data_IF_062627441753
#
_entry.id   IF_062627441753
#
_cell.length_a   1.000
_cell.length_b   1.000
_cell.length_c   1.000
_cell.angle_alpha   90.00
_cell.angle_beta   90.00
_cell.angle_gamma   90.00
#
_symmetry.space_group_name_H-M   'P 1'
#
loop_
_entity.id
_entity.type
_entity.pdbx_description
1 polymer ?
#
# COMPACT_ATOMS: atom_id res chain seq x y z
N UNK A 1 15.11 -0.97 -10.47
CA UNK A 1 15.44 0.47 -10.20
C UNK A 1 16.64 0.91 -11.30
N UNK A 2 17.42 0.19 -10.87
CA UNK A 2 19.09 0.30 -11.59
C UNK A 2 18.63 0.32 -13.16
N UNK A 3 17.72 -0.77 -13.87
CA UNK A 3 17.81 -0.96 -15.29
C UNK A 3 16.72 0.73 -15.70
N UNK A 4 15.63 0.92 -14.83
CA UNK A 4 15.25 2.02 -15.17
C UNK A 4 15.78 3.37 -15.04
N UNK A 5 16.34 3.70 -14.22
CA UNK A 5 16.88 4.66 -14.29
C UNK A 5 18.03 5.18 -15.09
N UNK A 6 18.53 3.38 -15.55
CA UNK A 6 19.57 4.39 -16.69
C UNK A 6 18.97 4.11 -18.10
N UNK A 7 17.75 3.64 -18.00
CA UNK A 7 16.97 4.28 -19.63
C UNK A 7 16.65 5.56 -19.17
N UNK A 8 16.57 6.11 -17.69
CA UNK A 8 15.94 7.63 -18.05
C UNK A 8 17.07 8.41 -18.37
N UNK A 9 18.37 7.87 -17.54
CA UNK A 9 19.37 8.69 -17.54
C UNK A 9 19.61 9.32 -19.26
N UNK A 10 19.21 7.89 -20.34
CA UNK A 10 19.52 8.17 -21.71
C UNK A 10 18.26 9.11 -22.26
N UNK A 11 17.22 9.24 -21.72
CA UNK A 11 16.14 9.75 -22.64
C UNK A 11 16.05 10.86 -22.00
N UNK A 12 16.57 11.79 -20.95
CA UNK A 12 16.50 12.81 -20.45
C UNK A 12 17.03 14.07 -21.09
N UNK A 13 18.68 13.62 -21.88
CA UNK A 13 19.06 14.80 -22.49
C UNK A 13 18.32 14.85 -23.78
N UNK A 14 17.30 14.14 -24.41
CA UNK A 14 16.47 14.62 -25.31
C UNK A 14 15.64 15.15 -25.29
N UNK A 15 15.10 15.04 -23.85
CA UNK A 15 13.27 15.85 -23.22
C UNK A 15 13.81 16.26 -22.14
N UNK A 16 14.54 17.26 -21.51
CA UNK A 16 14.78 17.71 -20.73
C UNK A 16 14.02 18.03 -19.96
N UNK A 17 12.65 18.77 -20.65
CA UNK A 17 11.74 19.39 -19.83
C UNK A 17 10.59 18.73 -19.79
N UNK A 18 10.32 17.53 -19.78
CA UNK A 18 9.66 16.61 -19.84
C UNK A 18 8.90 16.26 -18.48
N UNK A 19 7.53 16.84 -18.09
CA UNK A 19 6.75 15.95 -17.21
C UNK A 19 7.20 15.34 -16.19
N UNK A 20 6.80 13.62 -17.50
CA UNK A 20 6.91 12.37 -17.48
C UNK A 20 8.23 11.84 -17.11
N UNK A 21 9.33 12.44 -17.51
CA UNK A 21 10.29 12.14 -17.25
C UNK A 21 11.14 12.12 -15.82
N UNK A 22 10.59 13.44 -15.45
CA UNK A 22 10.83 13.83 -13.74
C UNK A 22 9.65 12.92 -12.96
N UNK A 23 8.67 12.77 -13.20
CA UNK A 23 7.34 11.92 -12.71
C UNK A 23 8.40 10.46 -12.51
N UNK A 24 8.74 9.73 -13.64
CA UNK A 24 9.24 8.64 -13.78
C UNK A 24 10.14 8.22 -13.09
N UNK A 25 11.67 9.32 -12.86
CA UNK A 25 12.79 9.34 -11.98
C UNK A 25 12.00 9.45 -10.81
N UNK A 26 11.34 10.22 -10.16
CA UNK A 26 10.67 10.13 -9.12
C UNK A 26 10.45 9.23 -8.41
N UNK A 27 9.53 8.41 -9.20
CA UNK A 27 9.11 7.35 -9.12
C UNK A 27 10.04 5.96 -8.52
N UNK A 28 11.33 5.88 -9.73
CA UNK A 28 11.95 4.81 -9.05
C UNK A 28 12.47 5.33 -8.00
N UNK A 29 12.87 6.39 -7.21
CA UNK A 29 13.72 7.09 -6.02
C UNK A 29 13.05 6.65 -5.58
N UNK A 30 11.76 7.31 -5.23
CA UNK A 30 10.84 6.78 -4.00
C UNK A 30 10.82 5.01 -3.43
N UNK A 31 11.23 4.26 -4.88
CA UNK A 31 11.03 2.76 -4.51
C UNK A 31 12.25 2.39 -4.28
N UNK A 32 13.71 3.36 -4.41
CA UNK A 32 14.88 3.35 -3.20
C UNK A 32 14.73 3.81 -1.98
N UNK A 33 13.77 4.32 -1.45
CA UNK A 33 13.63 5.12 -0.43
C UNK A 33 14.54 6.48 -0.21
N UNK A 34 14.50 6.96 -1.26
CA UNK A 34 15.25 8.21 -1.31
C UNK A 34 14.07 9.17 -1.61
N UNK A 35 13.24 9.60 -0.88
CA UNK A 35 11.79 10.68 -0.66
C UNK A 35 12.23 12.26 -1.00
N UNK A 36 13.05 12.43 -0.18
CA UNK A 36 13.67 13.79 -0.35
C UNK A 36 13.96 14.05 -1.46
N UNK A 37 14.74 13.69 -2.25
CA UNK A 37 15.47 13.64 -3.70
C UNK A 37 14.05 13.26 -4.74
N UNK A 38 13.59 12.22 -4.50
CA UNK A 38 12.12 11.74 -5.29
C UNK A 38 11.01 12.82 -5.14
N UNK A 39 10.44 13.80 -3.88
CA UNK A 39 9.83 14.64 -3.88
C UNK A 39 10.17 15.98 -4.53
N UNK A 40 11.07 16.33 -4.61
CA UNK A 40 12.18 17.36 -5.43
C UNK A 40 11.43 17.13 -7.21
N UNK A 41 11.90 15.84 -7.05
CA UNK A 41 11.39 15.62 -8.69
C UNK A 41 10.11 15.65 -9.00
N UNK A 42 9.14 15.50 -8.28
CA UNK A 42 8.08 14.59 -8.37
C UNK A 42 7.20 16.40 -8.64
N UNK A 43 7.33 17.07 -7.48
CA UNK A 43 7.62 18.60 -7.36
C UNK A 43 7.93 19.37 -8.77
N UNK A 44 8.63 19.59 -9.46
CA UNK A 44 9.33 19.39 -10.50
C UNK A 44 8.32 19.43 -11.46
N UNK A 45 8.20 17.90 -11.45
CA UNK A 45 7.08 17.36 -12.84
C UNK A 45 5.61 18.03 -12.69
N UNK A 46 5.06 18.16 -11.65
CA UNK A 46 3.85 18.83 -11.43
C UNK A 46 3.68 20.19 -11.77
N UNK A 47 4.77 21.33 -11.64
CA UNK A 47 5.07 22.36 -11.84
C UNK A 47 5.41 22.66 -13.44
N UNK A 48 6.09 21.37 -14.18
CA UNK A 48 6.02 21.69 -15.76
C UNK A 48 4.48 21.17 -16.25
N UNK A 49 4.12 20.38 -15.54
CA UNK A 49 2.74 20.00 -15.97
C UNK A 49 1.49 19.64 -14.75
N UNK A 50 0.59 20.45 -14.61
CA UNK A 50 -0.64 20.45 -13.31
C UNK A 50 -1.03 19.50 -13.65
N UNK A 51 -1.48 19.18 -15.42
CA UNK A 51 -2.70 17.87 -15.52
C UNK A 51 -1.81 16.55 -15.74
N UNK A 52 -0.45 16.20 -15.47
CA UNK A 52 -0.24 14.59 -15.37
C UNK A 52 -0.47 14.68 -13.92
N UNK A 53 -1.26 13.05 -13.97
CA UNK A 53 -1.82 12.68 -13.31
C UNK A 53 -0.97 11.66 -12.30
N UNK A 54 -0.04 11.01 -13.23
CA UNK A 54 1.29 10.24 -12.62
C UNK A 54 1.88 11.24 -11.77
N UNK A 55 2.59 12.42 -12.23
CA UNK A 55 3.29 13.45 -11.45
C UNK A 55 2.43 13.20 -9.88
N UNK A 56 0.97 14.03 -10.65
CA UNK A 56 0.38 14.59 -8.98
C UNK A 56 0.07 12.93 -8.25
N UNK A 57 0.21 11.78 -8.48
CA UNK A 57 0.10 10.50 -7.85
C UNK A 57 1.62 10.59 -7.23
N UNK A 58 2.42 10.32 -7.60
CA UNK A 58 3.75 10.22 -7.08
C UNK A 58 3.89 10.63 -6.06
N UNK A 59 3.53 12.54 -6.22
CA UNK A 59 3.72 13.48 -5.33
C UNK A 59 3.03 12.99 -3.82
N UNK A 60 1.87 12.54 -4.73
CA UNK A 60 0.60 12.14 -2.94
C UNK A 60 1.50 11.03 -2.08
N UNK A 61 1.80 9.79 -2.98
CA UNK A 61 2.43 9.01 -1.99
C UNK A 61 3.77 9.46 -1.46
N UNK A 62 4.35 10.02 -2.16
CA UNK A 62 5.71 10.93 -1.31
C UNK A 62 5.25 11.56 -0.21
N UNK A 63 4.35 12.36 -0.01
CA UNK A 63 3.76 12.86 0.93
C UNK A 63 3.25 12.18 2.16
N UNK A 64 2.60 10.95 1.68
CA UNK A 64 1.86 9.93 2.84
C UNK A 64 3.44 9.04 3.43
N UNK A 65 4.89 8.57 2.45
CA UNK A 65 5.80 8.24 2.71
C UNK A 65 6.71 8.89 3.73
N UNK A 66 6.62 10.26 3.72
CA UNK A 66 7.18 11.34 4.47
C UNK A 66 5.96 11.84 5.57
N UNK A 67 4.98 11.51 5.69
CA UNK A 67 3.78 11.68 6.80
C UNK A 67 3.56 13.19 7.04
N UNK A 68 3.42 13.92 5.61
CA UNK A 68 2.82 15.36 5.31
C UNK A 68 1.31 14.87 5.05
N UNK A 69 0.53 14.13 6.05
CA UNK A 69 -0.58 13.39 6.07
C UNK A 69 -2.05 14.76 5.77
N UNK A 70 -1.43 15.67 6.68
CA UNK A 70 -2.70 17.23 6.13
C UNK A 70 -2.23 17.59 4.65
N UNK A 71 -1.37 17.36 4.20
CA UNK A 71 -1.47 17.45 2.92
C UNK A 71 -1.41 16.58 1.94
N UNK A 72 -2.02 15.12 2.33
CA UNK A 72 -2.51 13.84 1.52
C UNK A 72 -4.03 14.24 1.46
N UNK A 73 -4.33 14.36 2.93
CA UNK A 73 -6.18 15.00 3.09
C UNK A 73 -6.79 15.81 2.00
N UNK A 74 -5.97 17.11 1.93
CA UNK A 74 -6.01 18.46 1.71
C UNK A 74 -5.88 17.93 -0.03
N UNK A 75 -4.76 17.52 -0.36
CA UNK A 75 -4.27 17.89 -2.07
C UNK A 75 -3.61 16.22 -3.01
N UNK A 76 -4.19 15.46 -2.16
CA UNK A 76 -3.79 13.95 -2.59
C UNK A 76 -4.61 13.56 -3.43
N UNK A 77 -4.43 12.56 -3.83
CA UNK A 77 -4.80 11.85 -5.37
C UNK A 77 -4.85 10.38 -4.43
N UNK A 78 -6.47 10.11 -5.56
CA UNK A 78 -7.22 8.90 -5.45
C UNK A 78 -7.52 8.29 -4.33
N UNK A 79 -7.19 7.54 -3.52
CA UNK A 79 -7.12 6.83 -2.50
C UNK A 79 -6.33 7.29 -1.47
N UNK A 80 -5.72 8.15 -1.70
CA UNK A 80 -4.26 8.15 -0.40
C UNK A 80 -5.44 9.26 0.52
N UNK A 81 -6.03 10.23 0.38
CA UNK A 81 -7.00 10.93 1.46
C UNK A 81 -7.55 9.88 2.35
N UNK A 82 -8.45 8.89 2.28
CA UNK A 82 -8.85 7.97 2.88
C UNK A 82 -8.01 7.56 4.01
N UNK A 83 -6.88 7.15 3.72
CA UNK A 83 -5.34 6.57 4.80
C UNK A 83 -5.22 7.73 5.31
N UNK A 84 -4.69 8.68 4.70
CA UNK A 84 -4.26 10.30 5.48
C UNK A 84 -5.37 10.35 6.97
N UNK A 85 -6.46 10.68 6.14
CA UNK A 85 -7.71 11.11 7.26
C UNK A 85 -7.72 10.21 8.03
N UNK A 86 -7.18 8.87 8.03
CA UNK A 86 -7.70 7.82 8.90
C UNK A 86 -6.49 7.53 9.96
N UNK A 87 -5.16 7.80 9.77
CA UNK A 87 -4.11 8.48 10.46
C UNK A 87 -4.53 9.51 11.51
N UNK A 88 -4.81 10.71 10.84
CA UNK A 88 -5.09 11.68 11.50
C UNK A 88 -6.39 12.02 12.12
N UNK A 89 -6.89 10.61 12.40
CA UNK A 89 -7.79 10.55 13.44
C UNK A 89 -9.04 10.83 13.07
N UNK A 90 -9.54 11.36 11.50
CA UNK A 90 -10.95 11.84 11.03
C UNK A 90 -11.14 10.70 10.16
N UNK A 91 -12.05 9.82 10.96
CA UNK A 91 -12.13 8.35 10.50
C UNK A 91 -13.65 9.01 9.98
N UNK A 92 -14.81 9.57 9.93
CA UNK A 92 -15.79 10.18 9.46
C UNK A 92 -15.68 10.85 7.90
N UNK A 93 -14.41 11.41 7.73
CA UNK A 93 -14.62 11.86 6.45
C UNK A 93 -13.80 11.20 5.46
N UNK A 94 -12.89 10.01 6.62
CA UNK A 94 -11.98 8.99 5.35
C UNK A 94 -13.53 7.95 5.28
N UNK A 95 -14.47 7.64 6.16
CA UNK A 95 -15.54 6.60 5.82
C UNK A 95 -16.56 7.74 4.55
N UNK A 96 -16.49 8.36 4.45
CA UNK A 96 -17.70 9.37 3.74
C UNK A 96 -16.93 8.77 2.00
N UNK A 97 -15.82 9.24 2.05
CA UNK A 97 -14.69 9.41 0.93
C UNK A 97 -14.88 7.66 0.51
N UNK A 98 -14.47 6.81 1.51
CA UNK A 98 -14.49 5.13 1.23
C UNK A 98 -15.85 4.70 0.35
N UNK A 99 -17.01 4.99 1.15
CA UNK A 99 -18.49 4.70 0.58
C UNK A 99 -18.22 5.09 -0.96
N UNK A 100 -18.21 6.44 -1.18
CA UNK A 100 -18.67 7.15 -2.39
C UNK A 100 -17.39 6.68 -3.43
N UNK A 101 -16.06 6.27 -3.03
CA UNK A 101 -15.65 5.20 -3.87
C UNK A 101 -15.88 4.46 -4.36
N UNK A 102 -16.03 3.11 -3.43
CA UNK A 102 -17.11 2.14 -3.64
C UNK A 102 -17.93 1.91 -4.50
N UNK A 103 -19.38 3.00 -4.34
CA UNK A 103 -20.30 3.37 -5.00
C UNK A 103 -20.30 3.86 -6.52
N UNK A 104 -19.21 4.85 -6.64
CA UNK A 104 -19.20 5.85 -7.82
C UNK A 104 -18.00 4.50 -8.70
N UNK A 105 -16.89 4.50 -7.92
CA UNK A 105 -16.02 3.86 -8.60
C UNK A 105 -15.64 2.68 -8.65
N UNK A 106 -16.66 1.71 -8.25
CA UNK A 106 -16.49 0.25 -7.74
C UNK A 106 -15.49 -0.16 -7.20
N UNK A 107 -14.68 0.74 -6.44
CA UNK A 107 -13.73 0.69 -5.60
C UNK A 107 -13.26 -0.15 -4.09
N UNK A 108 -13.75 -1.05 -4.28
CA UNK A 108 -14.32 -1.72 -3.14
C UNK A 108 -13.15 -2.09 -2.16
N UNK A 109 -12.21 -2.31 -3.00
CA UNK A 109 -10.96 -2.71 -2.25
C UNK A 109 -10.04 -1.29 -0.88
N UNK A 110 -10.80 -0.51 -1.84
CA UNK A 110 -10.40 0.79 -0.62
C UNK A 110 -10.91 0.47 0.39
N UNK A 111 -12.39 0.44 0.08
CA UNK A 111 -13.34 0.56 0.87
C UNK A 111 -13.30 -0.61 2.22
N UNK A 112 -12.52 -1.50 1.64
CA UNK A 112 -12.79 -2.77 3.05
C UNK A 112 -11.04 -2.75 3.94
N UNK A 113 -9.84 -2.53 3.08
CA UNK A 113 -8.90 -1.97 3.45
C UNK A 113 -9.11 -0.91 4.79
N UNK A 114 -9.88 0.19 4.47
CA UNK A 114 -10.32 1.47 5.37
C UNK A 114 -10.98 0.71 6.54
N UNK A 115 -12.50 -0.25 6.06
CA UNK A 115 -12.98 -0.78 7.10
C UNK A 115 -12.37 -1.46 8.28
N UNK A 116 -11.67 -2.61 7.66
CA UNK A 116 -10.68 -3.52 8.03
C UNK A 116 -9.24 -2.45 9.50
N UNK A 117 -9.11 -1.31 8.54
CA UNK A 117 -7.95 -0.62 9.69
C UNK A 117 -8.83 0.23 10.48
N UNK A 118 -10.04 0.12 10.58
CA UNK A 118 -11.38 1.20 11.66
C UNK A 118 -11.96 0.41 12.34
N UNK A 119 -11.52 -1.35 12.81
CA UNK A 119 -12.15 -2.40 13.41
C UNK A 119 -13.59 -2.37 12.81
N UNK A 120 -14.06 -2.34 11.38
CA UNK A 120 -15.05 -2.11 11.24
C UNK A 120 -15.38 -3.19 10.37
N UNK A 121 -14.64 -4.50 10.59
CA UNK A 121 -14.96 -5.84 10.06
C UNK A 121 -16.49 -6.50 9.33
N UNK A 122 -17.12 -6.41 10.68
CA UNK A 122 -18.34 -6.86 10.28
C UNK A 122 -18.81 -6.09 9.73
N UNK A 123 -18.88 -4.55 9.04
CA UNK A 123 -19.46 -4.33 7.99
C UNK A 123 -18.91 -4.52 6.51
N UNK A 124 -17.42 -5.17 6.67
CA UNK A 124 -16.95 -5.59 5.41
C UNK A 124 -17.87 -6.92 5.12
N UNK A 125 -18.17 -7.57 6.02
CA UNK A 125 -18.83 -9.40 5.54
C UNK A 125 -20.10 -8.51 5.06
N UNK A 126 -20.82 -7.62 6.41
CA UNK A 126 -22.32 -7.52 5.47
C UNK A 126 -22.54 -6.76 4.32
N UNK A 127 -21.30 -6.34 3.92
CA UNK A 127 -21.24 -5.73 2.30
C UNK A 127 -20.97 -6.78 1.55
N UNK A 128 -20.46 -7.61 1.86
CA UNK A 128 -20.20 -8.72 1.18
C UNK A 128 -21.27 -9.42 0.61
N UNK A 129 -21.75 -9.95 1.86
CA UNK A 129 -22.83 -10.77 1.77
C UNK A 129 -23.96 -10.56 1.09
N UNK A 130 -24.42 -8.91 1.43
CA UNK A 130 -25.50 -8.78 0.48
C UNK A 130 -25.75 -8.00 -0.78
N UNK A 131 -23.95 -8.66 -1.70
CA UNK A 131 -23.79 -8.36 -3.05
C UNK A 131 -23.46 -9.79 -3.86
N UNK A 132 -22.59 -10.18 -3.01
CA UNK A 132 -21.96 -11.55 -3.75
C UNK A 132 -22.61 -12.58 -2.88
N UNK A 133 -23.07 -13.73 -3.69
CA UNK A 133 -23.04 -15.14 -2.76
C UNK A 133 -22.89 -15.59 -2.14
N UNK A 134 -21.34 -16.02 -2.79
CA UNK A 134 -20.16 -17.07 -2.61
C UNK A 134 -18.92 -15.49 -2.97
N UNK A 135 -17.26 -16.22 -2.83
CA UNK A 135 -16.35 -15.78 -2.90
C UNK A 135 -16.05 -15.74 -4.61
N UNK A 136 -16.37 -17.02 -5.08
CA UNK A 136 -16.21 -17.01 -6.42
C UNK A 136 -16.78 -16.16 -7.51
N UNK A 137 -18.00 -15.72 -7.08
CA UNK A 137 -18.70 -14.74 -7.51
C UNK A 137 -17.98 -12.54 -7.46
N UNK A 138 -17.30 -12.62 -6.01
CA UNK A 138 -16.66 -11.77 -6.04
C UNK A 138 -15.49 -11.77 -6.95
N UNK A 139 -14.54 -13.00 -6.97
CA UNK A 139 -13.58 -13.29 -7.83
C UNK A 139 -13.68 -12.60 -9.20
N UNK A 140 -15.11 -13.37 -9.84
CA UNK A 140 -15.31 -12.73 -11.39
C UNK A 140 -15.33 -11.18 -11.24
N UNK A 141 -15.68 -10.85 -10.17
CA UNK A 141 -15.62 -9.42 -10.87
C UNK A 141 -14.97 -8.59 -10.59
N UNK A 142 -14.03 -9.15 -9.55
CA UNK A 142 -12.38 -8.90 -8.96
C UNK A 142 -11.12 -9.62 -9.65
N UNK A 143 -11.32 -9.64 -10.75
CA UNK A 143 -9.98 -10.94 -11.27
C UNK A 143 -8.88 -10.40 -10.65
N UNK A 144 -8.10 -11.60 -10.07
CA UNK A 144 -6.74 -11.64 -8.94
C UNK A 144 -5.57 -10.59 -10.19
N UNK A 145 -5.44 -10.86 -11.66
CA UNK A 145 -4.72 -10.46 -12.05
C UNK A 145 -5.08 -8.89 -12.40
N UNK A 146 -6.19 -8.48 -11.77
CA UNK A 146 -6.56 -6.89 -11.92
C UNK A 146 -5.62 -5.95 -11.38
N UNK A 147 -4.71 -6.19 -10.54
CA UNK A 147 -3.56 -5.33 -9.40
C UNK A 147 -4.42 -5.11 -7.96
N UNK A 148 -5.99 -4.95 -8.33
CA UNK A 148 -6.77 -5.24 -7.35
C UNK A 148 -7.52 -6.33 -6.15
N UNK A 149 -7.40 -7.83 -7.26
CA UNK A 149 -8.08 -8.45 -6.93
C UNK A 149 -7.42 -9.23 -5.60
N UNK A 150 -5.77 -9.02 -5.69
CA UNK A 150 -5.17 -10.12 -4.56
C UNK A 150 -5.49 -9.45 -3.07
N UNK A 151 -5.01 -7.89 -3.20
CA UNK A 151 -5.86 -6.66 -1.84
C UNK A 151 -6.58 -7.24 -1.32
N UNK A 152 -7.63 -7.46 -2.06
CA UNK A 152 -9.23 -7.66 -2.03
C UNK A 152 -9.51 -8.91 -0.93
N UNK A 153 -8.67 -9.61 -1.68
CA UNK A 153 -9.21 -11.38 -1.03
C UNK A 153 -8.52 -11.71 0.43
N UNK A 154 -7.20 -10.71 0.56
CA UNK A 154 -6.46 -10.71 1.51
C UNK A 154 -7.39 -10.02 2.71
N UNK A 155 -8.33 -8.80 2.62
CA UNK A 155 -9.12 -7.71 3.49
C UNK A 155 -9.99 -8.79 3.84
N UNK A 156 -10.96 -9.40 2.27
CA UNK A 156 -11.88 -10.41 3.12
C UNK A 156 -11.57 -11.17 3.97
N UNK A 157 -10.51 -11.98 4.35
CA UNK A 157 -9.79 -12.84 5.02
C UNK A 157 -9.63 -12.29 6.16
N UNK A 158 -8.88 -11.05 6.19
CA UNK A 158 -8.88 -10.17 7.31
C UNK A 158 -10.71 -10.24 8.33
N UNK A 159 -11.30 -9.75 7.91
CA UNK A 159 -12.41 -9.45 7.92
C UNK A 159 -13.45 -10.74 8.46
N UNK A 160 -13.38 -12.01 7.84
CA UNK A 160 -13.74 -13.33 8.54
C UNK A 160 -13.18 -13.70 9.52
N UNK A 161 -11.62 -13.18 9.73
CA UNK A 161 -10.99 -13.65 10.97
C UNK A 161 -11.45 -12.91 12.12
N UNK A 162 -11.29 -11.59 11.77
CA UNK A 162 -11.98 -10.84 13.14
C UNK A 162 -13.58 -11.41 13.48
N UNK A 163 -14.55 -11.31 12.57
CA UNK A 163 -15.83 -11.60 13.04
C UNK A 163 -15.62 -13.38 13.15
N UNK A 164 -15.08 -13.90 13.56
CA UNK A 164 -14.90 -15.56 13.70
C UNK A 164 -15.34 -16.38 12.49
N UNK A 165 -15.58 -15.81 11.41
CA UNK A 165 -16.13 -16.97 10.49
C UNK A 165 -14.87 -17.76 9.97
N UNK A 166 -14.52 -19.14 10.56
CA UNK A 166 -13.30 -19.81 10.23
C UNK A 166 -14.07 -20.42 9.40
N UNK A 167 -14.79 -21.05 8.44
CA UNK A 167 -14.94 -21.63 6.68
C UNK A 167 -14.95 -20.28 6.31
N UNK A 168 -15.51 -19.34 5.90
CA UNK A 168 -15.31 -18.02 5.39
C UNK A 168 -13.32 -17.82 5.39
N UNK A 169 -13.25 -17.35 6.20
CA UNK A 169 -11.59 -17.52 6.28
C UNK A 169 -10.66 -18.59 5.94
N UNK A 170 -11.23 -19.66 5.96
CA UNK A 170 -10.25 -20.47 5.37
C UNK A 170 -10.42 -20.83 3.73
N UNK A 171 -11.82 -20.77 3.35
CA UNK A 171 -12.32 -20.43 1.64
C UNK A 171 -11.15 -19.44 1.14
N UNK A 172 -11.42 -18.22 1.86
CA UNK A 172 -10.77 -16.99 0.94
C UNK A 172 -9.24 -16.89 1.57
N UNK A 173 -8.41 -17.97 2.54
CA UNK A 173 -6.97 -17.73 2.32
C UNK A 173 -7.05 -18.99 1.32
N UNK A 174 -7.45 -19.82 0.88
CA UNK A 174 -7.38 -20.66 -0.04
C UNK A 174 -6.89 -20.40 -1.81
N UNK A 175 -8.35 -19.17 -1.83
CA UNK A 175 -8.22 -18.54 -2.73
C UNK A 175 -6.60 -17.44 -3.15
N UNK A 176 -6.47 -16.95 -1.94
CA UNK A 176 -4.99 -15.90 -1.62
C UNK A 176 -3.83 -17.04 -2.34
N UNK A 177 -3.98 -18.24 -1.45
CA UNK A 177 -2.50 -19.01 -2.04
C UNK A 177 -2.44 -19.71 -3.06
N UNK A 178 -3.81 -19.90 -4.19
CA UNK A 178 -4.09 -20.14 -5.26
C UNK A 178 -3.72 -19.09 -6.16
N UNK A 179 -3.71 -18.03 -5.99
CA UNK A 179 -3.44 -16.91 -6.93
C UNK A 179 -1.44 -16.88 -6.64
N UNK A 180 -1.34 -16.78 -5.44
CA UNK A 180 0.54 -16.90 -5.06
C UNK A 180 1.31 -18.53 -5.44
N UNK A 181 0.35 -19.13 -5.54
CA UNK A 181 1.00 -20.08 -6.22
C UNK A 181 1.68 -20.00 -7.70
N UNK A 182 0.34 -19.44 -8.39
CA UNK A 182 0.22 -18.97 -9.82
C UNK A 182 1.62 -18.02 -10.00
N UNK A 183 1.65 -16.74 -9.40
CA UNK A 183 2.44 -15.79 -9.26
C UNK A 183 3.82 -16.19 -8.89
N UNK A 184 3.95 -17.20 -8.10
CA UNK A 184 5.73 -17.82 -7.63
C UNK A 184 5.96 -18.82 -9.40
N UNK A 185 5.13 -19.83 -9.67
CA UNK A 185 5.10 -20.42 -10.83
C UNK A 185 5.71 -19.32 -12.39
N UNK A 186 4.97 -17.96 -12.15
CA UNK A 186 5.37 -17.30 -13.71
C UNK A 186 6.47 -16.55 -12.81
N UNK A 187 7.25 -16.83 -11.82
CA UNK A 187 8.43 -16.36 -11.73
C UNK A 187 8.34 -14.64 -10.98
N UNK A 188 7.29 -14.47 -10.69
CA UNK A 188 7.04 -12.85 -9.78
C UNK A 188 7.95 -13.07 -8.89
N UNK A 189 8.99 -12.19 -8.81
CA UNK A 189 9.59 -11.71 -7.51
C UNK A 189 9.79 -10.49 -7.37
N UNK A 190 8.72 -9.54 -6.56
CA UNK A 190 8.82 -8.39 -6.54
C UNK A 190 8.45 -7.34 -5.09
N UNK A 191 9.14 -6.86 -4.60
CA UNK A 191 8.27 -5.59 -3.44
C UNK A 191 6.82 -6.23 -2.96
N UNK A 192 5.90 -5.56 -3.71
CA UNK A 192 4.73 -5.93 -3.54
C UNK A 192 4.11 -7.40 -3.18
N UNK A 193 4.49 -8.76 -4.08
CA UNK A 193 4.03 -9.72 -3.61
C UNK A 193 5.33 -10.34 -2.89
N UNK A 194 5.99 -9.89 -2.76
CA UNK A 194 6.87 -10.29 -1.19
C UNK A 194 6.08 -9.29 0.44
N UNK A 195 5.36 -8.30 0.05
CA UNK A 195 4.98 -8.02 0.98
C UNK A 195 2.76 -8.65 1.52
N UNK A 196 2.77 -8.85 0.52
CA UNK A 196 0.90 -9.72 0.23
C UNK A 196 2.00 -11.22 0.60
N UNK A 197 2.86 -11.86 0.34
CA UNK A 197 3.22 -13.15 1.00
C UNK A 197 3.30 -12.73 2.44
N UNK A 198 4.02 -11.71 3.06
CA UNK A 198 4.34 -11.81 4.86
C UNK A 198 2.99 -11.35 4.99
N UNK A 199 2.21 -11.00 4.62
CA UNK A 199 0.68 -11.04 4.79
C UNK A 199 -0.01 -12.26 5.21
N UNK A 200 -0.12 -12.73 4.14
CA UNK A 200 -0.84 -14.08 3.77
C UNK A 200 -0.42 -15.08 4.82
N UNK A 201 1.34 -15.12 5.23
CA UNK A 201 1.89 -16.27 6.35
C UNK A 201 1.65 -15.74 7.76
N UNK A 202 1.25 -14.57 7.97
CA UNK A 202 0.92 -14.30 9.60
C UNK A 202 -0.33 -14.34 9.64
N UNK A 203 -0.72 -14.07 8.64
CA UNK A 203 -2.59 -14.76 9.03
C UNK A 203 -2.55 -16.36 8.78
N UNK A 204 -2.39 -17.14 8.07
CA UNK A 204 -1.41 -18.37 8.17
C UNK A 204 -1.17 -19.10 9.63
N UNK A 205 -0.63 -18.34 10.44
CA UNK A 205 0.31 -18.49 11.54
C UNK A 205 1.59 -18.90 11.44
N UNK A 206 2.51 -18.50 9.85
CA UNK A 206 3.97 -19.14 9.82
C UNK A 206 4.45 -17.90 9.85
N UNK A 207 4.79 -16.90 11.16
CA UNK A 207 5.00 -16.14 11.67
C UNK A 207 6.84 -15.79 11.17
N UNK A 208 7.33 -17.47 10.95
CA UNK A 208 8.73 -17.24 10.50
C UNK A 208 8.80 -17.03 8.87
N UNK A 209 8.12 -17.55 7.97
CA UNK A 209 8.08 -17.32 6.86
C UNK A 209 7.41 -15.52 6.40
N UNK A 210 6.12 -15.13 7.27
CA UNK A 210 5.99 -13.88 7.13
C UNK A 210 7.00 -13.13 7.46
N UNK A 211 8.24 -13.11 8.15
CA UNK A 211 9.03 -12.10 8.55
C UNK A 211 10.63 -12.45 7.61
N UNK A 212 10.36 -13.94 7.14
CA UNK A 212 11.24 -13.46 5.70
C UNK A 212 11.18 -12.83 4.30
N UNK A 213 9.64 -13.18 4.31
CA UNK A 213 9.19 -12.39 3.47
C UNK A 213 8.88 -10.86 3.48
N UNK A 214 8.91 -10.46 4.44
CA UNK A 214 8.90 -8.86 5.00
C UNK A 214 10.15 -8.42 4.81
N UNK A 215 11.14 -8.90 5.48
CA UNK A 215 12.54 -8.67 5.48
C UNK A 215 12.92 -8.97 3.49
N UNK A 216 12.85 -9.37 2.68
CA UNK A 216 12.95 -9.28 1.50
C UNK A 216 12.15 -8.47 1.16
N UNK A 217 10.64 -8.00 1.33
CA UNK A 217 10.16 -7.16 0.91
C UNK A 217 10.95 -5.50 0.93
N UNK A 218 11.35 -5.60 2.03
CA UNK A 218 11.98 -4.18 2.36
C UNK A 218 13.59 -4.04 1.78
N UNK A 219 13.90 -5.52 1.27
CA UNK A 219 15.56 -5.72 0.75
C UNK A 219 15.00 -4.92 -0.69
N UNK A 220 14.00 -5.36 -1.22
CA UNK A 220 13.50 -5.14 -2.76
C UNK A 220 12.75 -3.44 -2.91
N UNK A 221 12.79 -2.40 -1.19
CA UNK A 221 12.86 -1.37 -1.85
C UNK A 221 11.42 -0.73 -1.12
N UNK A 222 10.65 -2.07 -0.45
CA UNK A 222 9.56 -1.13 0.21
C UNK A 222 9.50 -0.85 1.75
N UNK A 223 9.79 0.39 1.43
CA UNK A 223 10.30 1.34 2.97
C UNK A 223 8.75 2.01 2.60
N UNK A 224 8.00 1.42 3.66
CA UNK A 224 6.59 2.28 4.33
C UNK A 224 7.24 3.26 5.29
N UNK A 225 6.57 4.36 5.59
CA UNK A 225 6.82 4.93 6.47
C UNK A 225 5.94 5.05 7.65
N UNK A 226 4.85 4.70 7.82
CA UNK A 226 3.45 4.51 8.69
C UNK A 226 4.32 2.96 9.17
N UNK A 227 4.18 2.88 10.81
CA UNK A 227 4.09 1.74 11.48
C UNK A 227 3.70 1.19 11.08
N UNK A 228 4.05 -0.50 10.31
CA UNK A 228 3.83 -1.23 9.10
C UNK A 228 2.33 -1.74 9.84
N UNK A 229 2.47 -2.07 11.27
CA UNK A 229 0.90 -2.86 11.44
C UNK A 229 -0.05 -1.54 11.55
N UNK A 230 0.10 -0.14 11.67
CA UNK A 230 -0.86 0.48 11.74
C UNK A 230 -1.22 0.27 10.11
N UNK A 231 -0.64 0.24 9.01
CA UNK A 231 -1.24 0.85 7.86
C UNK A 231 -1.25 -0.74 7.32
N UNK A 232 -0.98 -2.19 7.95
CA UNK A 232 -1.31 -3.37 7.73
C UNK A 232 -1.52 -4.56 8.43
N UNK A 233 -2.87 -4.05 9.09
CA UNK A 233 -3.10 -4.96 9.90
C UNK A 233 -3.23 -6.16 9.92
N UNK A 234 -3.23 -6.92 8.71
CA UNK A 234 -2.87 -8.42 8.64
C UNK A 234 -1.64 -8.59 9.41
N UNK A 235 -0.37 -7.84 9.45
CA UNK A 235 0.78 -8.28 10.23
C UNK A 235 0.45 -8.33 11.50
N UNK A 236 -0.49 -7.65 12.12
CA UNK A 236 -0.64 -7.79 13.98
C UNK A 236 0.02 -9.08 14.43
N UNK A 237 0.05 -10.29 13.86
CA UNK A 237 0.23 -11.60 14.44
C UNK A 237 1.88 -11.51 15.00
N UNK A 238 2.77 -10.60 14.37
CA UNK A 238 4.27 -10.72 14.57
C UNK A 238 4.67 -9.46 16.08
N UNK A 239 3.43 -8.45 16.23
CA UNK A 239 3.32 -7.83 17.29
C UNK A 239 3.78 -8.56 18.32
N UNK A 240 5.43 -7.47 19.01
CA UNK A 240 6.22 -8.25 19.92
C UNK A 240 7.52 -9.33 19.53
N UNK A 241 7.28 -9.46 18.15
CA UNK A 241 8.54 -9.99 17.91
C UNK A 241 9.93 -9.44 17.69
N UNK A 242 11.10 -9.75 18.51
CA UNK A 242 11.99 -8.70 18.37
C UNK A 242 12.51 -8.77 17.06
N UNK A 243 12.40 -9.59 15.85
CA UNK A 243 12.87 -9.20 14.33
C UNK A 243 12.45 -8.49 13.89
N UNK A 244 10.87 -8.50 14.13
CA UNK A 244 9.62 -7.34 13.31
C UNK A 244 9.96 -5.83 14.45
N UNK A 245 10.03 -5.93 15.26
CA UNK A 245 10.62 -4.50 16.16
C UNK A 245 11.68 -4.12 15.16
N UNK A 246 12.91 -5.04 15.48
CA UNK A 246 14.04 -4.04 14.71
C UNK A 246 13.97 -3.97 13.29
N UNK A 247 13.05 -4.35 12.52
CA UNK A 247 12.12 -4.00 10.83
C UNK A 247 12.12 -2.78 11.20
N UNK A 248 10.96 -2.33 12.17
CA UNK A 248 10.04 -1.20 12.06
C UNK A 248 11.13 0.10 12.70
N UNK A 249 11.76 -0.33 13.86
CA UNK A 249 13.09 0.83 14.55
C UNK A 249 14.14 1.51 12.89
N UNK A 250 14.55 0.29 12.00
CA UNK A 250 14.92 0.35 10.90
C UNK A 250 14.13 1.59 9.82
N UNK A 251 12.88 1.19 9.88
CA UNK A 251 11.94 2.12 8.89
C UNK A 251 11.80 3.68 9.45
N UNK A 252 12.00 3.77 10.91
CA UNK A 252 11.56 4.92 11.32
C UNK A 252 13.36 5.28 11.55
N UNK A 253 14.11 5.00 11.29
CA UNK A 253 15.47 5.69 11.28
C UNK A 253 15.57 6.38 10.27
N UNK A 254 15.20 5.69 8.90
CA UNK A 254 15.32 5.99 7.55
C UNK A 254 13.92 7.24 7.62
N UNK A 255 12.81 7.19 7.79
CA UNK A 255 11.95 8.20 7.91
C UNK A 255 12.50 9.18 8.14
N UNK A 256 12.88 9.12 9.63
CA UNK A 256 13.67 10.18 10.26
C UNK A 256 14.44 10.99 9.67
N UNK A 257 15.62 10.68 8.89
CA UNK A 257 16.67 10.63 8.36
C UNK A 257 16.03 11.50 6.91
N UNK A 258 15.31 10.80 6.10
CA UNK A 258 14.28 11.37 4.73
C UNK A 258 13.86 13.07 5.24
N UNK A 259 12.94 13.00 6.52
CA UNK A 259 12.04 14.38 6.76
C UNK A 259 13.09 15.23 7.26
N UNK A 260 14.27 15.20 7.78
CA UNK A 260 15.19 16.11 8.19
C UNK A 260 15.77 16.67 6.87
N UNK A 261 16.65 15.46 6.01
CA UNK A 261 16.98 16.47 4.57
C UNK A 261 15.23 17.20 4.01
N UNK A 262 14.54 16.56 3.86
CA UNK A 262 13.40 18.09 3.48
C UNK A 262 13.05 19.13 4.79
N UNK A 263 13.37 19.22 5.39
CA UNK A 263 13.49 19.96 6.69
C UNK A 263 12.33 20.01 7.63
N UNK A 264 11.49 18.65 7.16
CA UNK A 264 10.38 18.50 8.13
C UNK A 264 11.18 18.22 9.62
N UNK A 265 10.15 18.37 10.58
CA UNK A 265 10.09 18.11 12.39
C UNK A 265 10.15 16.73 11.88
N UNK A 266 10.15 15.98 12.97
CA UNK A 266 10.25 14.56 13.58
C UNK A 266 9.10 14.46 13.34
N UNK A 267 8.66 13.30 12.80
CA UNK A 267 7.38 12.58 12.50
C UNK A 267 6.81 12.44 14.10
N UNK A 268 5.53 12.75 14.30
CA UNK A 268 5.00 12.56 15.60
C UNK A 268 4.20 11.00 15.24
N UNK A 269 5.16 10.31 16.61
CA UNK A 269 4.66 9.04 16.50
C UNK A 269 3.29 8.41 17.35
#
# INVERSE_FOLDING_TARGET
PELAMAHLDRIRPLIPNDSVIYSSEAAVLRWQGRFSEALTLADSAVELQSSNSVARMTRSFLWMDTHQFERVADEGEEWLPIFALTVLGRTEEASILAFRRAEELADVSTLFTFLNLVDRSDEVVSYLEERWPDLDSLRNDFPPYSGLGDFLMIDVSLAYSRTGNQQRFNEAMAHVRTVHDDLIAQGVNNMVFSMHEASYQAMAGDLQSSLEYLDKAISQGFITTTRITDAWPYLAPLEGDPRYEAIQDRMVEHLEAERAALGLDPATT
#
